data_IF_888186119636
#
_entry.id   IF_888186119636
#
_cell.length_a   1.000
_cell.length_b   1.000
_cell.length_c   1.000
_cell.angle_alpha   90.00
_cell.angle_beta   90.00
_cell.angle_gamma   90.00
#
_symmetry.space_group_name_H-M   'P 1'
#
loop_
_entity.id
_entity.type
_entity.pdbx_description
1 polymer ?
#
# COMPACT_ATOMS: atom_id res chain seq x y z
N UNK A 1 0.97 0.29 -22.68
CA UNK A 1 0.57 1.47 -21.33
C UNK A 1 1.66 1.80 -20.54
N UNK A 2 2.03 3.28 -20.46
CA UNK A 2 3.03 3.15 -20.17
C UNK A 2 2.93 3.62 -18.63
N UNK A 3 4.25 2.92 -18.16
CA UNK A 3 4.88 3.05 -16.80
C UNK A 3 5.28 4.11 -16.47
N UNK A 4 4.93 5.19 -15.78
CA UNK A 4 5.59 6.46 -15.67
C UNK A 4 6.59 6.24 -14.31
N UNK A 5 8.01 6.08 -14.54
CA UNK A 5 9.09 6.14 -13.68
C UNK A 5 8.79 6.07 -11.64
N UNK A 6 7.56 5.34 -11.80
CA UNK A 6 7.58 4.32 -10.19
C UNK A 6 8.84 3.32 -10.53
N UNK A 7 9.15 2.89 -9.16
CA UNK A 7 10.26 1.98 -9.23
C UNK A 7 9.49 0.62 -9.74
N UNK A 8 10.45 0.12 -10.24
CA UNK A 8 9.27 -0.95 -11.46
C UNK A 8 9.10 -2.23 -10.60
N UNK A 9 8.56 -2.21 -9.66
CA UNK A 9 7.90 -3.31 -8.84
C UNK A 9 7.00 -2.64 -8.43
N UNK A 10 6.25 -1.31 -8.37
CA UNK A 10 5.02 -1.08 -7.39
C UNK A 10 3.63 -1.39 -8.32
N UNK A 11 2.47 -2.48 -8.00
CA UNK A 11 1.22 -2.46 -8.48
C UNK A 11 0.41 -2.01 -7.67
N UNK A 12 -1.05 -1.17 -8.48
CA UNK A 12 -1.69 -0.30 -7.82
C UNK A 12 -2.92 -1.24 -8.12
N UNK A 13 -3.66 -1.73 -7.77
CA UNK A 13 -5.06 -2.46 -7.74
C UNK A 13 -6.24 -1.64 -6.66
N UNK A 14 -7.20 -1.35 -7.53
CA UNK A 14 -8.32 -0.51 -7.48
C UNK A 14 -9.73 -1.13 -6.89
N UNK A 15 -10.05 -1.37 -5.93
CA UNK A 15 -10.91 -2.16 -5.47
C UNK A 15 -10.75 -3.62 -5.28
N UNK A 16 -11.62 -4.07 -4.17
CA UNK A 16 -11.01 -5.67 -4.24
C UNK A 16 -11.25 -6.94 -4.73
N UNK A 17 -12.49 -6.31 -5.76
CA UNK A 17 -12.52 -6.98 -7.10
C UNK A 17 -11.45 -7.25 -8.15
N UNK A 18 -10.58 -6.44 -7.90
CA UNK A 18 -9.64 -6.77 -8.97
C UNK A 18 -8.27 -7.53 -8.51
N UNK A 19 -8.58 -7.46 -6.78
CA UNK A 19 -7.34 -8.47 -6.41
C UNK A 19 -7.22 -9.81 -6.95
N UNK A 20 -6.68 -10.27 -7.46
CA UNK A 20 -6.73 -11.46 -8.48
C UNK A 20 -5.95 -12.96 -7.05
N UNK A 21 -5.44 -12.84 -6.55
CA UNK A 21 -5.24 -13.54 -5.16
C UNK A 21 -4.85 -13.30 -3.88
N UNK A 22 -5.37 -13.98 -2.71
CA UNK A 22 -5.36 -13.63 -1.52
C UNK A 22 -3.63 -14.33 -1.27
N UNK A 23 -2.53 -13.84 -1.79
CA UNK A 23 -1.19 -14.81 -0.89
C UNK A 23 -0.56 -13.65 0.08
N UNK A 24 -0.43 -14.40 0.84
CA UNK A 24 0.59 -13.94 2.10
C UNK A 24 1.45 -12.68 2.14
N UNK A 25 0.63 -11.95 2.66
CA UNK A 25 1.71 -10.21 2.39
C UNK A 25 1.50 -9.56 4.05
N UNK A 26 2.39 -8.51 4.52
CA UNK A 26 2.53 -7.89 5.28
C UNK A 26 1.79 -6.47 4.49
N UNK A 27 0.74 -6.29 5.73
CA UNK A 27 -0.34 -5.25 5.33
C UNK A 27 -0.38 -3.62 6.45
N UNK A 28 -0.33 -2.52 5.68
CA UNK A 28 -0.21 -1.56 6.28
C UNK A 28 -1.71 -0.71 5.50
N UNK A 29 -2.57 0.02 6.75
CA UNK A 29 -3.36 0.43 5.98
C UNK A 29 -4.02 1.94 6.72
N UNK A 30 -4.50 2.89 6.00
CA UNK A 30 -4.58 4.32 6.73
C UNK A 30 -4.95 5.40 5.31
N UNK A 31 -5.70 6.42 5.40
CA UNK A 31 -5.51 7.34 4.62
C UNK A 31 -4.60 8.12 3.78
N UNK A 32 -3.36 7.46 4.38
CA UNK A 32 -2.18 8.31 3.96
C UNK A 32 -1.81 9.76 3.30
N UNK A 33 -2.91 10.95 3.40
CA UNK A 33 -2.92 11.92 3.06
C UNK A 33 -1.34 12.45 3.69
N UNK A 34 -1.02 13.43 2.80
CA UNK A 34 -0.17 14.17 2.94
C UNK A 34 1.07 13.29 3.43
N UNK A 35 1.57 11.72 3.55
CA UNK A 35 2.51 11.03 4.35
C UNK A 35 3.45 12.32 4.83
N UNK A 36 3.10 12.23 5.75
CA UNK A 36 4.30 12.94 7.13
C UNK A 36 4.68 11.85 7.34
N UNK A 37 5.94 12.29 8.08
CA UNK A 37 6.98 11.54 9.29
C UNK A 37 6.59 10.17 10.10
N UNK A 38 5.68 10.22 10.37
CA UNK A 38 4.44 8.85 10.99
C UNK A 38 3.95 7.98 9.98
N UNK A 39 3.79 8.63 8.58
CA UNK A 39 3.43 7.22 7.68
C UNK A 39 4.80 6.95 6.93
N UNK A 40 6.19 7.92 7.30
CA UNK A 40 6.90 7.05 6.50
C UNK A 40 7.03 5.91 7.36
N UNK A 41 7.60 6.37 9.01
CA UNK A 41 8.19 5.41 9.71
C UNK A 41 6.79 4.09 9.71
N UNK A 42 5.52 4.13 9.60
CA UNK A 42 4.99 2.89 8.93
C UNK A 42 5.49 2.20 7.85
N UNK A 43 5.46 3.29 6.62
CA UNK A 43 6.02 2.53 5.22
C UNK A 43 7.37 1.53 5.61
N UNK A 44 8.19 2.44 6.58
CA UNK A 44 9.48 1.65 6.50
C UNK A 44 9.42 0.20 7.96
N UNK A 45 8.65 0.57 8.93
CA UNK A 45 8.87 -0.72 9.18
C UNK A 45 7.74 -2.14 8.43
N UNK A 46 6.67 -1.61 7.57
CA UNK A 46 6.35 -2.27 6.52
C UNK A 46 6.93 -2.95 5.93
N UNK A 47 7.95 -2.21 5.18
CA UNK A 47 9.14 -3.00 4.13
C UNK A 47 10.24 -4.20 4.90
N UNK A 48 10.36 -3.64 5.60
CA UNK A 48 11.61 -4.36 7.14
C UNK A 48 11.09 -5.39 7.26
N UNK A 49 9.67 -5.46 7.77
CA UNK A 49 9.25 -6.68 8.66
C UNK A 49 8.51 -7.75 7.12
N UNK A 50 7.96 -6.62 6.10
CA UNK A 50 7.63 -7.62 4.98
C UNK A 50 9.12 -8.17 4.25
N UNK A 51 10.41 -7.64 4.40
CA UNK A 51 11.34 -8.50 4.04
C UNK A 51 12.27 -9.54 4.72
N UNK A 52 11.66 -9.48 5.86
CA UNK A 52 12.71 -10.41 6.63
C UNK A 52 11.66 -11.58 7.01
N UNK A 53 10.25 -11.60 6.86
CA UNK A 53 9.45 -12.28 6.37
C UNK A 53 9.05 -13.29 5.25
N UNK A 54 9.89 -12.76 3.84
CA UNK A 54 9.88 -13.35 2.52
C UNK A 54 8.13 -12.59 1.96
N UNK A 55 7.65 -11.88 2.54
CA UNK A 55 6.47 -11.51 1.98
C UNK A 55 6.55 -10.05 1.63
N UNK A 56 5.44 -9.69 0.47
CA UNK A 56 4.68 -8.78 0.11
C UNK A 56 4.57 -7.78 0.77
N UNK A 57 5.06 -6.75 0.59
CA UNK A 57 4.65 -5.97 1.24
C UNK A 57 3.15 -5.17 0.69
N UNK A 58 2.18 -4.55 1.22
CA UNK A 58 1.16 -4.31 0.44
C UNK A 58 0.75 -2.01 1.42
N UNK A 59 0.36 -1.72 0.70
CA UNK A 59 -0.31 -0.54 1.53
C UNK A 59 -1.99 0.24 1.19
N UNK A 60 -2.64 -0.27 2.03
CA UNK A 60 -4.02 -0.16 1.81
C UNK A 60 -4.64 1.45 1.65
N UNK A 61 -5.18 2.00 0.89
CA UNK A 61 -5.41 3.36 1.38
C UNK A 61 -6.77 3.16 0.93
N UNK A 62 -7.68 4.59 1.29
CA UNK A 62 -9.06 4.85 0.57
C UNK A 62 -9.13 6.09 0.11
N UNK A 63 -9.59 5.95 -1.64
CA UNK A 63 -10.42 6.83 -2.65
C UNK A 63 -11.71 6.44 -2.93
N UNK A 64 -12.55 7.81 -2.74
CA UNK A 64 -12.48 9.00 -2.28
C UNK A 64 -12.28 9.08 -0.39
N UNK A 65 -11.60 10.00 -0.09
CA UNK A 65 -11.16 10.44 1.26
C UNK A 65 -12.45 9.79 2.18
N UNK A 66 -12.19 9.40 3.43
CA UNK A 66 -13.23 9.21 3.95
C UNK A 66 -14.00 10.05 4.96
N UNK A 67 -13.10 11.28 4.70
CA UNK A 67 -14.04 12.44 5.21
C UNK A 67 -14.92 12.76 4.86
N UNK A 68 -14.92 12.91 3.11
CA UNK A 68 -16.44 12.38 2.06
C UNK A 68 -17.54 11.94 2.65
N UNK A 69 -17.70 11.48 3.48
CA UNK A 69 -18.73 10.31 3.95
C UNK A 69 -19.06 10.16 5.42
N UNK A 70 -17.87 10.87 6.31
CA UNK A 70 -18.34 10.48 8.03
C UNK A 70 -17.83 12.43 8.70
#
# INVERSE_FOLDING_TARGET
>A
METNGWATGMKIIKGLDQLQSAEPCAVTMGTFDGVHKGHHLLIERLISESKSRGLKSVLVTFDPHPRQFF
#
